data_IF_588411833297
#
_entry.id   IF_588411833297
#
_cell.length_a   1.000
_cell.length_b   1.000
_cell.length_c   1.000
_cell.angle_alpha   90.00
_cell.angle_beta   90.00
_cell.angle_gamma   90.00
#
_symmetry.space_group_name_H-M   'P 1'
#
loop_
_entity.id
_entity.type
_entity.pdbx_description
1 polymer ?
#
# COMPACT_ATOMS: atom_id res chain seq x y z
N UNK A 1 16.66 22.12 1.20
CA UNK A 1 15.88 22.09 2.24
C UNK A 1 14.37 21.60 1.20
N UNK A 2 13.81 20.71 1.74
CA UNK A 2 12.82 19.90 1.05
C UNK A 2 11.32 20.41 1.50
N UNK A 3 10.35 20.92 1.09
CA UNK A 3 9.31 21.22 1.65
C UNK A 3 7.92 20.46 1.16
N UNK A 4 6.82 19.79 2.21
CA UNK A 4 5.95 18.47 1.33
C UNK A 4 4.70 19.57 1.99
N UNK A 5 3.59 19.35 0.99
CA UNK A 5 2.04 20.14 1.27
C UNK A 5 1.64 18.97 0.67
N UNK A 6 0.60 19.04 1.42
CA UNK A 6 -0.89 18.56 0.95
C UNK A 6 -1.67 19.00 -0.45
N UNK A 7 -1.60 20.07 -1.19
CA UNK A 7 -2.69 20.69 -2.15
C UNK A 7 -2.24 21.14 -3.07
N UNK A 8 -2.90 21.61 -4.33
CA UNK A 8 -2.31 22.22 -5.54
C UNK A 8 -2.53 24.06 -5.43
N UNK A 9 -2.46 24.62 -4.68
CA UNK A 9 -2.59 25.70 -4.56
C UNK A 9 -1.31 26.81 -4.43
N UNK A 10 -0.06 26.26 -4.53
CA UNK A 10 0.79 26.92 -4.60
C UNK A 10 1.33 26.63 -6.42
N UNK A 11 1.88 28.00 -6.85
CA UNK A 11 2.74 28.42 -8.38
C UNK A 11 3.77 27.76 -8.60
N UNK A 12 4.49 26.86 -7.59
CA UNK A 12 5.92 26.80 -7.68
C UNK A 12 6.22 25.39 -7.66
N UNK A 13 5.39 24.92 -7.66
CA UNK A 13 5.54 22.99 -6.89
C UNK A 13 6.25 22.31 -8.11
N UNK A 14 7.41 21.57 -7.68
CA UNK A 14 8.45 21.21 -8.43
C UNK A 14 7.93 19.64 -8.73
N UNK A 15 7.19 18.89 -7.92
CA UNK A 15 6.72 17.69 -7.75
C UNK A 15 5.72 17.49 -7.39
N UNK A 16 4.78 16.63 -8.24
CA UNK A 16 3.50 16.42 -7.72
C UNK A 16 3.35 14.75 -7.93
N UNK A 17 2.88 14.46 -6.39
CA UNK A 17 2.98 12.71 -6.18
C UNK A 17 1.36 12.50 -5.88
N UNK A 18 1.26 11.74 -7.26
CA UNK A 18 -0.18 11.35 -7.38
C UNK A 18 -0.08 9.64 -6.59
N UNK A 19 -0.55 9.96 -5.46
CA UNK A 19 -0.79 8.75 -4.43
C UNK A 19 -1.99 7.95 -4.74
N UNK A 20 -2.86 8.67 -4.94
CA UNK A 20 -4.28 7.73 -5.19
C UNK A 20 -5.01 8.47 -6.15
N UNK A 21 -5.27 8.06 -7.07
CA UNK A 21 -6.19 8.71 -8.63
C UNK A 21 -7.84 8.77 -8.07
N UNK A 22 -8.06 7.91 -7.07
CA UNK A 22 -9.79 7.90 -7.03
C UNK A 22 -10.23 8.91 -6.07
N UNK A 23 -10.80 9.42 -7.33
CA UNK A 23 -11.87 11.08 -7.05
C UNK A 23 -12.11 11.14 -5.47
N UNK A 24 -12.73 10.17 -5.06
CA UNK A 24 -13.54 10.11 -3.68
C UNK A 24 -12.74 9.17 -2.32
N UNK A 25 -11.60 9.20 -2.84
CA UNK A 25 -10.71 8.30 -1.56
C UNK A 25 -10.69 9.60 -0.31
N UNK A 26 -11.10 9.49 0.45
CA UNK A 26 -10.69 10.27 1.42
C UNK A 26 -9.42 10.62 2.05
N UNK A 27 -8.34 9.98 1.75
CA UNK A 27 -6.85 10.30 2.11
C UNK A 27 -6.34 10.89 0.82
N UNK A 28 -7.03 11.41 -0.58
CA UNK A 28 -6.71 12.04 -1.52
C UNK A 28 -7.05 13.54 -1.88
N UNK A 29 -6.46 14.35 -1.87
CA UNK A 29 -6.79 16.10 -1.51
C UNK A 29 -6.84 16.69 -3.03
N UNK A 30 -6.35 16.01 -4.01
CA UNK A 30 -6.02 15.89 -5.50
C UNK A 30 -6.13 14.83 -6.09
N UNK A 31 -6.37 15.01 -7.70
CA UNK A 31 -6.32 13.65 -8.23
C UNK A 31 -5.78 14.00 -9.70
N UNK A 32 -5.72 13.16 -10.54
CA UNK A 32 -5.71 13.18 -12.14
C UNK A 32 -5.97 14.39 -12.89
N UNK A 33 -7.48 14.85 -12.69
CA UNK A 33 -8.03 15.90 -13.57
C UNK A 33 -7.54 17.28 -12.73
N UNK A 34 -7.28 17.31 -11.24
CA UNK A 34 -6.71 18.32 -11.07
C UNK A 34 -5.22 18.60 -11.51
N UNK A 35 -4.00 17.79 -11.37
CA UNK A 35 -2.92 17.54 -11.41
C UNK A 35 -3.10 18.30 -13.56
N UNK A 36 -3.93 17.44 -14.15
CA UNK A 36 -4.18 18.42 -15.76
C UNK A 36 -4.63 19.58 -15.68
N UNK A 37 -5.19 19.94 -15.00
CA UNK A 37 -5.56 21.45 -14.68
C UNK A 37 -4.52 22.70 -14.41
N UNK A 38 -3.37 22.22 -13.30
CA UNK A 38 -2.04 22.53 -12.65
C UNK A 38 -1.46 22.89 -13.42
N UNK A 39 -0.84 22.05 -14.82
CA UNK A 39 -0.17 21.29 -15.26
C UNK A 39 -0.29 22.13 -16.59
N UNK A 40 -1.54 22.84 -17.04
CA UNK A 40 -1.82 23.17 -18.22
C UNK A 40 -2.37 24.88 -17.93
N UNK A 41 -2.34 25.31 -16.67
CA UNK A 41 -3.38 26.57 -16.19
C UNK A 41 -1.90 27.67 -15.30
N UNK A 42 -1.35 26.57 -13.90
CA UNK A 42 -0.52 26.59 -13.42
C UNK A 42 1.15 26.63 -13.29
N UNK A 43 1.57 25.68 -13.49
CA UNK A 43 2.59 25.39 -13.70
C UNK A 43 3.23 24.50 -14.44
N UNK A 44 3.36 23.96 -16.05
CA UNK A 44 3.57 23.05 -16.59
C UNK A 44 4.84 22.58 -16.59
N UNK A 45 5.84 23.13 -15.96
CA UNK A 45 6.97 22.23 -15.54
C UNK A 45 7.34 21.21 -14.39
N UNK A 46 6.38 21.38 -13.81
CA UNK A 46 6.31 20.71 -12.69
C UNK A 46 6.08 19.18 -13.20
N UNK A 47 6.52 18.15 -12.52
CA UNK A 47 7.13 17.09 -12.64
C UNK A 47 5.99 15.99 -12.14
N UNK A 48 5.39 15.25 -12.73
CA UNK A 48 4.36 14.18 -12.02
C UNK A 48 4.93 12.83 -11.96
N UNK A 49 4.85 12.35 -10.67
CA UNK A 49 5.17 11.02 -10.34
C UNK A 49 4.00 10.28 -9.75
N UNK A 50 3.51 9.03 -10.44
CA UNK A 50 2.84 8.05 -10.09
C UNK A 50 3.12 7.22 -8.74
N UNK A 51 2.72 7.06 -7.79
CA UNK A 51 3.16 5.92 -6.80
C UNK A 51 1.79 5.01 -7.06
N UNK A 52 2.63 3.51 -7.42
CA UNK A 52 1.15 2.71 -7.38
C UNK A 52 1.46 1.31 -6.43
N UNK A 53 0.77 1.23 -5.38
CA UNK A 53 0.60 0.07 -3.98
C UNK A 53 -0.56 -0.21 -3.99
N UNK A 54 -1.63 -0.29 -5.45
CA UNK A 54 -3.08 -0.93 -5.43
C UNK A 54 -3.43 -1.46 -6.87
N UNK A 55 -4.01 -2.67 -6.68
CA UNK A 55 -4.73 -3.35 -7.85
C UNK A 55 -6.13 -3.89 -7.60
N UNK A 56 -6.51 -4.28 -8.50
CA UNK A 56 -8.05 -5.13 -8.08
C UNK A 56 -7.61 -6.39 -7.82
N UNK A 57 -6.84 -7.20 -8.20
CA UNK A 57 -6.57 -8.69 -6.95
C UNK A 57 -6.15 -8.63 -6.00
N UNK A 58 -5.71 -7.80 -5.94
CA UNK A 58 -5.62 -7.19 -4.17
C UNK A 58 -6.60 -6.87 -3.42
N UNK A 59 -7.40 -5.97 -3.74
CA UNK A 59 -8.65 -5.46 -3.28
C UNK A 59 -9.89 -6.30 -3.45
N UNK A 60 -10.13 -6.61 -4.43
CA UNK A 60 -11.38 -7.66 -5.31
C UNK A 60 -11.89 -6.80 -5.74
N UNK A 61 -11.46 -5.84 -6.28
CA UNK A 61 -12.43 -5.00 -7.27
C UNK A 61 -12.06 -5.48 -8.77
N UNK A 62 -12.94 -4.52 -9.80
CA UNK A 62 -13.17 -4.93 -11.39
C UNK A 62 -12.60 -3.29 -11.94
N UNK A 63 -11.94 -2.38 -11.43
CA UNK A 63 -12.11 -1.02 -12.16
C UNK A 63 -10.72 -0.12 -11.41
N UNK A 64 -10.40 -1.03 -10.45
CA UNK A 64 -9.11 -0.18 -9.96
C UNK A 64 -8.09 0.05 -10.94
N UNK A 65 -7.71 -1.12 -11.97
CA UNK A 65 -6.47 -0.85 -12.36
C UNK A 65 -6.87 -0.12 -14.02
N UNK A 66 -7.69 -0.04 -14.46
CA UNK A 66 -8.01 1.21 -14.94
C UNK A 66 -8.13 2.49 -15.21
N UNK A 67 -8.68 2.79 -14.05
CA UNK A 67 -8.53 4.20 -13.11
C UNK A 67 -7.19 4.56 -12.99
N UNK A 68 -5.98 3.75 -12.30
CA UNK A 68 -4.98 3.77 -12.43
C UNK A 68 -4.48 3.91 -13.61
N UNK A 69 -4.33 3.21 -14.56
CA UNK A 69 -3.99 3.27 -15.89
C UNK A 69 -4.34 4.98 -16.40
N UNK A 70 -5.32 5.02 -16.81
CA UNK A 70 -5.80 6.34 -16.89
C UNK A 70 -5.20 7.09 -16.21
N UNK A 71 -5.05 7.23 -15.05
CA UNK A 71 -4.57 8.87 -14.24
C UNK A 71 -3.10 8.20 -14.73
N UNK A 72 -2.49 7.52 -15.34
CA UNK A 72 -1.17 7.33 -14.98
C UNK A 72 -0.55 8.69 -16.54
N UNK A 73 -1.70 8.89 -17.52
CA UNK A 73 -1.71 9.41 -18.49
C UNK A 73 -0.99 10.86 -18.25
N UNK A 74 -0.83 11.26 -16.91
CA UNK A 74 -0.38 12.65 -16.57
C UNK A 74 0.46 12.59 -15.62
N UNK A 75 1.23 11.57 -16.06
CA UNK A 75 2.93 11.38 -15.37
C UNK A 75 3.35 10.84 -16.41
N UNK A 76 4.99 11.51 -15.56
CA UNK A 76 6.38 11.79 -16.53
C UNK A 76 6.80 10.60 -15.53
N UNK A 77 7.18 10.01 -14.76
CA UNK A 77 7.29 8.56 -13.46
C UNK A 77 6.38 7.69 -13.04
N UNK A 78 6.66 7.11 -13.09
CA UNK A 78 6.15 5.76 -12.12
C UNK A 78 6.38 4.79 -11.11
N UNK A 79 6.41 5.12 -9.75
CA UNK A 79 7.21 4.11 -8.65
C UNK A 79 5.73 3.40 -8.27
N UNK A 80 6.61 1.64 -8.42
CA UNK A 80 6.00 0.64 -7.94
C UNK A 80 6.04 0.54 -6.52
N UNK A 81 5.33 -0.30 -5.46
CA UNK A 81 5.55 -0.71 -4.23
C UNK A 81 6.50 -2.34 -4.34
N UNK A 82 6.19 -2.99 -5.33
CA UNK A 82 6.39 -4.22 -5.96
C UNK A 82 6.85 -4.30 -7.04
N UNK A 83 7.48 -5.53 -7.55
CA UNK A 83 8.24 -6.02 -8.70
C UNK A 83 6.69 -6.63 -9.52
N UNK A 84 6.28 -7.07 -8.64
CA UNK A 84 4.87 -8.12 -9.11
C UNK A 84 3.64 -7.53 -9.60
N UNK A 85 3.92 -6.04 -8.64
CA UNK A 85 3.15 -4.77 -9.31
C UNK A 85 3.37 -4.01 -10.83
N UNK A 86 4.64 -3.98 -10.70
CA UNK A 86 5.54 -3.55 -12.45
C UNK A 86 4.76 -4.35 -13.33
N UNK A 87 4.96 -5.92 -12.89
CA UNK A 87 4.61 -6.65 -13.89
C UNK A 87 3.42 -6.61 -14.33
N UNK A 88 2.64 -6.88 -13.39
CA UNK A 88 1.22 -6.53 -13.61
C UNK A 88 0.14 -5.36 -14.62
N UNK A 89 1.03 -4.54 -14.21
CA UNK A 89 0.49 -3.16 -14.67
C UNK A 89 1.15 -3.25 -16.02
N UNK A 90 2.34 -3.60 -16.54
CA UNK A 90 3.10 -3.25 -17.83
C UNK A 90 2.60 -4.43 -18.52
N UNK A 91 1.40 -5.53 -17.99
CA UNK A 91 1.05 -6.69 -19.07
C UNK A 91 -0.50 -5.71 -19.07
N UNK A 92 -0.60 -4.90 -18.69
CA UNK A 92 -2.01 -3.65 -18.60
C UNK A 92 -1.65 -2.73 -19.38
N UNK A 93 -0.54 -2.75 -20.22
CA UNK A 93 -0.29 -1.40 -21.21
C UNK A 93 0.76 -0.48 -20.45
N UNK A 94 0.73 -0.21 -18.90
CA UNK A 94 2.12 0.48 -18.72
C UNK A 94 2.98 0.66 -18.89
N UNK A 95 4.29 1.46 -19.49
CA UNK A 95 5.70 1.01 -20.15
C UNK A 95 6.27 1.11 -18.83
N UNK A 96 7.16 0.24 -18.83
CA UNK A 96 8.40 0.30 -17.71
C UNK A 96 9.50 0.98 -17.88
N UNK A 97 9.64 1.46 -18.83
CA UNK A 97 10.89 2.61 -18.97
C UNK A 97 11.00 3.64 -18.50
N UNK A 98 9.89 4.18 -18.25
CA UNK A 98 9.89 5.76 -17.02
C UNK A 98 9.49 4.83 -15.59
N UNK A 99 9.80 4.17 -15.10
CA UNK A 99 9.25 3.21 -13.77
C UNK A 99 10.30 2.63 -12.86
N UNK A 100 10.42 2.54 -11.67
CA UNK A 100 10.88 1.79 -10.54
C UNK A 100 10.21 1.40 -9.65
N UNK A 101 10.74 0.31 -8.56
CA UNK A 101 10.20 -0.36 -7.89
C UNK A 101 11.03 0.29 -6.75
N UNK A 102 10.29 0.82 -6.10
CA UNK A 102 10.46 1.25 -4.48
C UNK A 102 9.55 0.45 -3.48
N UNK A 103 10.25 -0.24 -3.04
CA UNK A 103 9.40 -1.02 -1.73
C UNK A 103 9.31 -0.35 -0.28
N UNK A 104 8.17 -0.27 0.50
CA UNK A 104 7.77 0.24 1.62
C UNK A 104 9.08 -0.29 2.62
N UNK A 105 9.66 1.22 3.45
CA UNK A 105 10.28 0.21 4.21
C UNK A 105 9.93 0.61 5.70
N UNK A 106 10.78 0.60 6.71
CA UNK A 106 10.39 1.23 8.25
C UNK A 106 11.50 2.02 8.47
N UNK A 107 11.08 2.94 9.28
CA UNK A 107 12.58 3.73 10.12
C UNK A 107 12.93 2.23 11.14
N UNK A 108 13.92 2.28 10.56
CA UNK A 108 15.31 1.41 11.68
C UNK A 108 15.63 2.44 12.68
N UNK A 109 15.14 3.48 12.84
CA UNK A 109 16.00 3.86 14.18
C UNK A 109 14.47 3.60 15.13
N UNK A 110 13.54 3.55 14.80
CA UNK A 110 12.17 3.48 15.57
C UNK A 110 11.97 2.09 16.02
N UNK A 111 12.23 1.02 15.22
CA UNK A 111 12.02 -0.31 14.85
C UNK A 111 13.20 -1.26 15.32
N UNK A 112 13.28 -1.24 16.07
CA UNK A 112 14.76 -1.64 16.68
C UNK A 112 14.75 -3.47 16.86
N UNK A 113 15.05 -4.15 16.76
CA UNK A 113 15.20 -5.43 17.39
C UNK A 113 16.10 -5.79 18.88
N UNK A 114 14.78 -6.08 19.83
CA UNK A 114 15.21 -6.24 21.03
C UNK A 114 15.57 -7.31 21.57
N UNK A 115 17.47 -7.59 20.97
CA UNK A 115 17.68 -8.88 21.33
C UNK A 115 18.19 -9.44 22.49
N UNK A 116 16.87 -8.79 23.72
CA UNK A 116 17.43 -8.98 25.05
C UNK A 116 15.67 -9.90 25.88
N UNK A 117 14.93 -10.28 25.08
CA UNK A 117 13.92 -11.12 25.04
C UNK A 117 14.59 -12.37 25.47
N UNK A 118 14.37 -12.96 26.73
CA UNK A 118 14.16 -14.22 26.85
C UNK A 118 13.21 -14.99 26.08
N UNK A 119 13.56 -16.31 25.29
CA UNK A 119 12.93 -16.93 24.48
C UNK A 119 12.04 -18.00 25.41
N UNK A 120 10.29 -17.46 25.50
CA UNK A 120 10.05 -18.17 26.27
C UNK A 120 10.09 -19.74 25.46
N UNK A 121 9.51 -20.96 26.16
CA UNK A 121 9.60 -22.11 25.34
C UNK A 121 8.55 -22.46 24.35
N UNK A 122 7.74 -21.46 24.01
CA UNK A 122 6.75 -21.09 22.89
C UNK A 122 7.25 -20.35 21.77
N UNK A 123 7.03 -20.68 20.73
CA UNK A 123 6.69 -20.22 19.55
C UNK A 123 6.24 -18.56 19.09
N UNK A 124 6.50 -17.28 19.49
CA UNK A 124 5.21 -16.33 19.12
C UNK A 124 5.09 -15.88 17.73
N UNK A 125 4.01 -16.28 17.30
CA UNK A 125 3.46 -15.73 16.00
C UNK A 125 2.56 -14.69 16.36
N UNK A 126 2.81 -13.37 15.80
CA UNK A 126 2.31 -11.91 15.35
C UNK A 126 2.04 -11.75 14.55
N UNK A 127 0.67 -11.46 13.99
CA UNK A 127 0.20 -10.66 12.88
C UNK A 127 -0.24 -9.39 12.73
N UNK A 128 -0.46 -8.48 12.11
CA UNK A 128 -1.42 -7.20 12.65
C UNK A 128 -1.77 -6.63 10.94
N UNK A 129 -3.11 -6.14 10.75
CA UNK A 129 -3.34 -5.46 10.01
C UNK A 129 -4.86 -4.64 9.94
N UNK A 130 -4.72 -3.60 9.30
CA UNK A 130 -6.15 -2.27 9.54
C UNK A 130 -7.31 -3.42 9.13
N UNK A 131 -7.26 -3.39 7.96
CA UNK A 131 -8.54 -4.03 7.05
C UNK A 131 -9.21 -5.33 7.67
N UNK A 132 -9.98 -5.49 7.81
CA UNK A 132 -11.10 -6.78 8.27
C UNK A 132 -11.62 -7.57 7.09
N UNK A 133 -10.67 -7.06 5.70
CA UNK A 133 -10.78 -7.84 4.77
C UNK A 133 -10.04 -9.11 4.55
N UNK A 134 -10.67 -10.16 4.32
CA UNK A 134 -10.81 -12.05 4.04
C UNK A 134 -9.65 -12.30 3.55
N UNK A 135 -8.97 -11.25 2.44
CA UNK A 135 -7.44 -11.26 1.90
C UNK A 135 -6.63 -10.85 2.56
N UNK A 136 -7.02 -10.60 3.83
CA UNK A 136 -5.56 -10.69 4.56
C UNK A 136 -5.30 -11.11 5.22
N UNK A 137 -5.81 -13.20 5.42
CA UNK A 137 -5.43 -14.07 5.58
C UNK A 137 -6.11 -14.88 6.56
N UNK A 138 -7.35 -14.14 6.81
CA UNK A 138 -8.33 -14.36 8.23
C UNK A 138 -8.76 -16.16 7.84
N UNK A 139 -8.70 -16.59 6.78
CA UNK A 139 -8.58 -18.29 6.41
C UNK A 139 -7.71 -19.01 7.34
N UNK A 140 -6.18 -18.34 7.20
CA UNK A 140 -5.44 -18.99 7.92
C UNK A 140 -5.12 -18.74 9.35
N UNK A 141 -5.92 -17.88 9.69
CA UNK A 141 -6.01 -17.88 11.52
C UNK A 141 -7.45 -18.48 11.56
N UNK A 142 -8.38 -18.57 11.31
CA UNK A 142 -9.04 -19.51 11.99
C UNK A 142 -8.69 -21.00 11.93
N UNK A 143 -7.79 -21.86 10.94
CA UNK A 143 -7.35 -22.77 10.59
C UNK A 143 -5.73 -22.37 11.89
N UNK A 144 -4.94 -22.00 12.24
CA UNK A 144 -4.07 -21.88 13.54
C UNK A 144 -4.92 -21.59 14.73
N UNK A 145 -6.16 -21.15 14.93
CA UNK A 145 -7.18 -20.77 15.95
C UNK A 145 -7.12 -22.59 16.14
N UNK A 146 -7.80 -23.60 15.34
CA UNK A 146 -8.00 -24.74 15.17
C UNK A 146 -7.15 -25.92 15.72
N UNK A 147 -5.96 -25.49 15.27
CA UNK A 147 -4.80 -26.03 15.35
C UNK A 147 -4.68 -25.71 17.04
N UNK A 148 -4.57 -24.68 17.87
CA UNK A 148 -3.99 -24.13 18.83
C UNK A 148 -5.25 -25.08 20.01
N UNK A 149 -6.30 -25.40 19.79
CA UNK A 149 -7.35 -26.27 20.18
C UNK A 149 -6.43 -27.93 20.95
N UNK A 150 -5.88 -28.07 19.84
CA UNK A 150 -4.31 -29.42 20.11
C UNK A 150 -3.73 -28.98 21.74
N UNK A 151 -3.58 -29.32 22.73
CA UNK A 151 -3.14 -29.47 23.52
C UNK A 151 -1.35 -29.31 23.32
N UNK A 152 -0.92 -30.23 22.63
CA UNK A 152 0.75 -30.19 21.66
C UNK A 152 0.79 -29.57 21.54
N UNK A 153 0.71 -28.51 20.09
CA UNK A 153 0.42 -27.13 19.81
C UNK A 153 0.26 -26.26 20.34
N UNK A 154 -0.50 -25.94 21.74
CA UNK A 154 -0.99 -25.08 22.74
C UNK A 154 0.81 -24.95 22.94
N UNK A 155 0.73 -26.06 23.67
CA UNK A 155 2.48 -26.07 24.21
C UNK A 155 3.25 -25.54 23.35
N UNK A 156 3.43 -25.41 22.39
CA UNK A 156 4.28 -25.25 21.20
C UNK A 156 4.49 -23.60 20.72
N UNK A 157 3.06 -23.06 20.34
CA UNK A 157 3.41 -21.66 19.53
C UNK A 157 1.71 -21.20 20.71
N UNK A 158 1.95 -19.58 20.37
CA UNK A 158 1.18 -18.78 21.03
C UNK A 158 0.95 -17.77 19.59
N UNK A 159 -0.11 -17.49 19.25
CA UNK A 159 -0.65 -17.13 18.14
C UNK A 159 -1.45 -15.22 18.52
N UNK A 160 -0.86 -14.58 17.92
CA UNK A 160 -1.66 -13.16 18.73
C UNK A 160 -1.75 -12.19 17.15
N UNK A 161 -3.15 -11.91 17.15
CA UNK A 161 -3.49 -11.11 16.13
C UNK A 161 -3.76 -9.57 17.07
N UNK A 162 -3.35 -8.31 16.20
CA UNK A 162 -3.60 -7.15 16.27
C UNK A 162 -4.06 -6.16 15.03
N UNK A 163 -5.49 -6.16 15.37
CA UNK A 163 -5.91 -5.06 14.43
C UNK A 163 -7.68 -5.48 14.24
N UNK A 164 -8.63 -4.42 13.03
CA UNK A 164 -9.74 -5.17 13.05
C UNK A 164 -9.88 -6.54 12.58
N UNK A 165 -10.94 -6.93 12.84
CA UNK A 165 -11.17 -8.76 12.25
C UNK A 165 -12.80 -8.80 11.69
N UNK A 166 -12.91 -9.15 10.36
CA UNK A 166 -14.46 -9.26 9.85
C UNK A 166 -15.61 -9.81 11.16
N UNK A 167 -16.58 -9.44 10.25
CA UNK A 167 -17.98 -9.07 11.17
C UNK A 167 -18.03 -10.66 11.63
N UNK A 168 -17.69 -11.60 10.40
CA UNK A 168 -18.42 -12.55 10.29
C UNK A 168 -16.96 -13.63 11.00
N UNK A 169 -16.03 -13.34 11.47
CA UNK A 169 -14.52 -13.81 11.77
C UNK A 169 -15.62 -14.63 13.45
N UNK A 170 -15.42 -16.53 13.05
CA UNK A 170 -15.82 -16.82 14.38
C UNK A 170 -14.25 -17.92 14.84
#
# INVERSE_FOLDING_TARGET
KIEVIDHLKDKDIDIILLMNPLKHAETSTYNDHDIKYYLNFVNRNALVVQRINECDERKGTTNTNQQIIKSNEVSDFTIYVSSWLQELFALNGLDKANSAVIMSGSDETKFKSNKKKARNNKFELVTHHWSPNWNKGFHIYQKIDKLLENKDWNKKLNFTYIGNIPKNFN
#
